data_IF_897022521801
#
_entry.id   IF_897022521801
#
_cell.length_a   1.000
_cell.length_b   1.000
_cell.length_c   1.000
_cell.angle_alpha   90.00
_cell.angle_beta   90.00
_cell.angle_gamma   90.00
#
_symmetry.space_group_name_H-M   'P 1'
#
loop_
_entity.id
_entity.type
_entity.pdbx_description
1 polymer ?
#
# COMPACT_ATOMS: atom_id res chain seq x y z
N UNK A 1 -42.65 -59.10 23.56
CA UNK A 1 -42.64 -59.14 24.88
C UNK A 1 -43.37 -60.91 25.56
N UNK A 2 -43.30 -60.92 26.36
CA UNK A 2 -43.24 -61.99 26.67
C UNK A 2 -44.32 -61.14 27.94
N UNK A 3 -45.83 -61.23 27.72
CA UNK A 3 -47.03 -60.21 28.61
C UNK A 3 -47.38 -61.56 29.44
N UNK A 4 -46.84 -62.71 30.10
CA UNK A 4 -47.10 -63.41 30.92
C UNK A 4 -45.84 -63.66 31.83
N UNK A 5 -44.79 -63.86 32.20
CA UNK A 5 -44.00 -64.42 32.84
C UNK A 5 -42.80 -63.35 33.19
N UNK A 6 -42.48 -62.31 32.08
CA UNK A 6 -41.69 -60.54 32.71
C UNK A 6 -40.66 -61.02 32.09
N UNK A 7 -39.91 -59.85 31.63
CA UNK A 7 -38.28 -60.20 31.63
C UNK A 7 -37.41 -60.32 32.56
N UNK A 8 -36.52 -60.83 32.73
CA UNK A 8 -35.93 -61.12 33.97
C UNK A 8 -34.35 -60.75 33.81
N UNK A 9 -33.74 -61.33 32.58
CA UNK A 9 -32.07 -61.74 32.28
C UNK A 9 -32.13 -60.78 30.99
N UNK A 10 -31.07 -59.89 30.68
CA UNK A 10 -30.94 -60.02 29.22
C UNK A 10 -29.23 -60.25 29.54
N UNK A 11 -28.81 -60.94 27.85
CA UNK A 11 -27.32 -61.40 27.81
C UNK A 11 -26.91 -60.49 26.41
N UNK A 12 -25.61 -59.98 26.70
CA UNK A 12 -25.30 -59.39 25.50
C UNK A 12 -23.70 -60.44 25.14
N UNK A 13 -23.49 -60.25 23.60
CA UNK A 13 -22.37 -60.76 23.32
C UNK A 13 -21.73 -59.78 22.08
N UNK A 14 -19.82 -60.15 22.13
CA UNK A 14 -19.48 -59.53 21.16
C UNK A 14 -18.34 -60.18 20.53
N UNK A 15 -18.70 -60.28 18.82
CA UNK A 15 -17.76 -61.18 18.06
C UNK A 15 -18.01 -60.20 17.39
N UNK A 16 -16.52 -61.06 15.94
CA UNK A 16 -16.38 -60.56 14.91
C UNK A 16 -16.62 -60.85 13.86
N UNK A 17 -17.79 -61.31 13.77
CA UNK A 17 -18.85 -61.91 13.28
C UNK A 17 -20.65 -61.95 13.37
N UNK A 18 -21.43 -61.45 12.77
CA UNK A 18 -22.81 -61.24 13.01
C UNK A 18 -23.19 -62.80 13.57
N UNK A 19 -22.38 -63.64 14.05
CA UNK A 19 -22.76 -64.98 14.98
C UNK A 19 -22.07 -65.80 15.86
N UNK A 20 -20.79 -64.43 16.25
CA UNK A 20 -19.82 -65.32 16.94
C UNK A 20 -19.83 -64.31 18.46
N UNK A 21 -19.11 -64.87 18.92
CA UNK A 21 -19.05 -63.84 20.79
C UNK A 21 -17.28 -64.61 20.74
N UNK A 22 -16.42 -64.52 20.00
CA UNK A 22 -15.25 -64.79 20.25
C UNK A 22 -14.56 -63.12 20.48
N UNK A 23 -15.18 -62.36 20.70
CA UNK A 23 -14.63 -60.98 21.80
C UNK A 23 -15.15 -61.07 22.99
N UNK A 24 -16.24 -61.31 23.27
CA UNK A 24 -16.85 -61.33 24.46
C UNK A 24 -18.19 -62.51 24.30
N UNK A 25 -18.13 -63.46 25.50
CA UNK A 25 -18.90 -64.66 25.29
C UNK A 25 -20.09 -64.03 26.06
N UNK A 26 -21.09 -64.58 26.09
CA UNK A 26 -22.75 -63.76 26.39
C UNK A 26 -22.79 -63.97 28.07
N UNK A 27 -22.44 -62.26 28.68
CA UNK A 27 -22.87 -62.18 29.78
C UNK A 27 -23.72 -61.29 30.16
N UNK A 28 -24.46 -61.67 31.25
CA UNK A 28 -25.43 -60.88 32.00
C UNK A 28 -25.05 -59.32 32.35
N UNK A 29 -26.34 -58.72 31.41
CA UNK A 29 -26.33 -57.38 31.35
C UNK A 29 -27.26 -56.82 32.37
N UNK A 30 -26.41 -55.99 33.93
CA UNK A 30 -26.72 -55.28 34.79
C UNK A 30 -27.70 -54.04 34.68
N UNK A 31 -27.64 -53.94 33.53
CA UNK A 31 -28.51 -52.26 33.21
C UNK A 31 -29.51 -52.34 32.45
N UNK A 32 -31.03 -53.06 32.62
CA UNK A 32 -32.43 -53.55 31.81
C UNK A 32 -31.71 -52.91 30.26
N UNK A 33 -32.15 -52.04 29.91
CA UNK A 33 -32.51 -51.87 28.24
C UNK A 33 -30.99 -50.99 27.67
N UNK A 34 -30.31 -50.94 28.52
CA UNK A 34 -29.15 -50.21 28.36
C UNK A 34 -27.59 -51.00 28.70
N UNK A 35 -26.93 -51.62 28.25
CA UNK A 35 -26.03 -52.65 28.91
C UNK A 35 -24.25 -51.95 28.23
N UNK A 36 -23.62 -51.75 28.48
CA UNK A 36 -22.04 -51.01 28.77
C UNK A 36 -21.35 -52.18 29.24
N UNK A 37 -20.54 -52.57 28.27
CA UNK A 37 -19.29 -53.38 28.48
C UNK A 37 -18.10 -52.67 28.51
N UNK A 38 -17.12 -52.55 30.07
CA UNK A 38 -15.58 -51.98 29.79
C UNK A 38 -14.94 -53.27 29.83
N UNK A 39 -13.51 -53.12 29.72
CA UNK A 39 -12.27 -53.90 29.53
C UNK A 39 -12.25 -54.89 28.43
N UNK A 40 -13.09 -54.45 27.16
CA UNK A 40 -12.63 -55.18 25.97
C UNK A 40 -11.34 -55.06 25.10
N UNK A 41 -10.66 -55.57 24.86
CA UNK A 41 -9.81 -55.40 24.01
C UNK A 41 -9.97 -55.28 22.08
N UNK A 42 -10.27 -54.34 21.79
CA UNK A 42 -10.54 -53.99 20.45
C UNK A 42 -9.85 -53.54 19.54
N UNK A 43 -9.57 -53.98 18.02
CA UNK A 43 -8.21 -53.63 17.40
C UNK A 43 -8.89 -52.54 16.80
N UNK A 44 -7.56 -51.63 16.08
CA UNK A 44 -8.18 -50.67 15.03
C UNK A 44 -8.68 -51.46 13.75
N UNK A 45 -9.24 -50.82 13.11
CA UNK A 45 -9.36 -51.10 11.66
C UNK A 45 -10.42 -52.97 11.45
N UNK A 46 -11.09 -53.34 12.62
CA UNK A 46 -11.54 -54.29 12.95
C UNK A 46 -13.05 -53.71 13.11
N UNK A 47 -13.93 -54.93 12.48
CA UNK A 47 -15.35 -54.70 12.66
C UNK A 47 -16.22 -55.69 13.41
N UNK A 48 -16.96 -55.13 14.81
CA UNK A 48 -17.77 -55.63 15.79
C UNK A 48 -19.35 -55.64 15.59
N UNK A 49 -19.74 -56.89 16.01
CA UNK A 49 -21.39 -57.30 16.25
C UNK A 49 -21.47 -57.73 17.39
N UNK A 50 -22.71 -56.78 18.07
CA UNK A 50 -23.00 -57.07 19.29
C UNK A 50 -24.11 -57.72 18.83
N UNK A 51 -24.42 -58.62 20.26
CA UNK A 51 -25.64 -59.67 19.58
C UNK A 51 -26.40 -59.57 21.61
N UNK A 52 -27.82 -59.75 21.41
CA UNK A 52 -28.28 -60.10 22.54
C UNK A 52 -29.40 -60.93 22.79
N UNK A 53 -29.70 -61.59 23.58
CA UNK A 53 -30.85 -62.19 23.87
C UNK A 53 -31.56 -61.91 25.58
N UNK A 54 -32.78 -62.45 25.57
CA UNK A 54 -33.43 -61.99 26.62
C UNK A 54 -33.90 -63.50 27.74
N UNK A 55 -33.98 -63.68 28.71
CA UNK A 55 -34.79 -64.78 29.94
C UNK A 55 -35.71 -64.47 30.15
N UNK A 56 -36.69 -65.04 30.08
CA UNK A 56 -38.20 -64.00 30.98
C UNK A 56 -37.74 -64.83 32.29
N UNK A 57 -38.64 -64.62 33.43
CA UNK A 57 -38.68 -65.45 34.86
C UNK A 57 -39.27 -66.86 34.80
N UNK A 58 -39.71 -67.35 33.63
CA UNK A 58 -39.89 -68.84 33.73
C UNK A 58 -38.64 -69.87 33.05
N UNK A 59 -37.97 -69.03 32.78
CA UNK A 59 -36.78 -69.65 32.14
C UNK A 59 -36.36 -69.87 30.86
N UNK A 60 -37.45 -68.83 30.18
CA UNK A 60 -37.35 -69.19 28.88
C UNK A 60 -36.20 -68.41 27.78
N UNK A 61 -35.58 -68.26 26.51
CA UNK A 61 -34.73 -67.72 25.94
C UNK A 61 -35.42 -67.50 24.98
N UNK A 62 -35.08 -65.58 24.73
CA UNK A 62 -35.54 -65.53 23.42
C UNK A 62 -34.49 -65.67 21.91
N UNK A 63 -34.93 -65.79 20.97
CA UNK A 63 -33.53 -65.64 19.62
C UNK A 63 -32.99 -64.65 20.35
N UNK A 64 -31.80 -64.73 19.31
CA UNK A 64 -30.89 -63.55 19.32
C UNK A 64 -31.01 -62.84 18.11
N UNK A 65 -31.18 -61.27 18.74
CA UNK A 65 -30.43 -60.09 17.66
C UNK A 65 -29.49 -59.59 17.73
N UNK A 66 -28.79 -59.90 16.42
CA UNK A 66 -27.61 -59.03 16.09
C UNK A 66 -27.61 -57.76 15.82
N UNK A 67 -26.92 -56.56 16.21
CA UNK A 67 -27.43 -55.25 16.02
C UNK A 67 -26.56 -54.78 14.48
N UNK A 68 -26.02 -53.93 14.05
CA UNK A 68 -25.24 -53.41 13.01
C UNK A 68 -23.99 -53.45 13.55
N UNK A 69 -23.46 -53.36 12.43
CA UNK A 69 -21.69 -53.80 12.71
C UNK A 69 -21.46 -52.30 12.90
N UNK A 70 -20.19 -52.54 14.27
CA UNK A 70 -19.13 -50.81 14.69
C UNK A 70 -17.99 -51.51 14.19
N UNK A 71 -17.48 -50.65 13.40
CA UNK A 71 -16.21 -49.75 13.06
C UNK A 71 -14.96 -49.43 14.70
N UNK A 72 -14.09 -50.04 14.77
CA UNK A 72 -13.21 -49.50 15.38
C UNK A 72 -11.93 -49.02 14.83
N UNK A 73 -12.13 -47.50 15.46
CA UNK A 73 -11.17 -46.91 14.26
C UNK A 73 -10.58 -45.49 15.52
N UNK A 74 -9.23 -45.90 15.79
CA UNK A 74 -8.29 -45.47 16.84
C UNK A 74 -7.72 -44.58 16.35
N UNK A 75 -7.48 -44.42 14.69
CA UNK A 75 -6.05 -43.57 14.17
C UNK A 75 -6.45 -42.69 14.07
N UNK A 76 -5.57 -41.40 14.38
CA UNK A 76 -5.96 -39.64 14.13
C UNK A 76 -5.64 -39.58 12.68
N UNK A 77 -6.33 -38.84 11.92
CA UNK A 77 -6.09 -38.19 10.51
C UNK A 77 -4.92 -37.74 10.37
N UNK A 78 -3.83 -38.01 9.05
CA UNK A 78 -3.35 -37.81 9.01
C UNK A 78 -3.15 -35.53 8.80
N UNK A 79 -2.17 -34.89 9.02
CA UNK A 79 -2.43 -33.51 9.13
C UNK A 79 -1.94 -32.92 7.52
N UNK A 80 -2.54 -32.28 7.04
CA UNK A 80 -2.57 -31.69 5.65
C UNK A 80 -1.25 -30.40 6.01
N UNK A 81 -2.18 -29.53 4.70
CA UNK A 81 -1.45 -27.92 5.42
C UNK A 81 -2.76 -27.02 5.16
N UNK A 82 -2.71 -25.86 5.12
CA UNK A 82 -3.36 -24.77 5.12
C UNK A 82 -2.27 -23.30 4.43
N UNK A 83 -3.24 -22.86 4.07
CA UNK A 83 -2.76 -21.20 3.69
C UNK A 83 -3.49 -20.37 3.66
N UNK A 84 -3.04 -19.05 3.93
CA UNK A 84 -3.83 -17.70 3.97
C UNK A 84 -3.77 -17.12 2.60
N UNK A 85 -5.31 -16.98 2.34
CA UNK A 85 -5.79 -16.36 0.97
C UNK A 85 -6.78 -17.11 0.39
N UNK A 86 -6.62 -17.33 -1.32
CA UNK A 86 -8.17 -17.84 -2.06
C UNK A 86 -7.37 -18.25 -2.92
N UNK A 87 -7.76 -19.33 -3.59
CA UNK A 87 -7.02 -20.53 -4.90
C UNK A 87 -5.81 -20.50 -4.42
N UNK A 88 -4.86 -20.16 -5.25
CA UNK A 88 -3.65 -20.85 -4.65
C UNK A 88 -2.66 -20.05 -4.19
N UNK A 89 -2.98 -19.02 -3.93
CA UNK A 89 -2.40 -17.56 -3.49
C UNK A 89 -2.28 -17.49 -2.14
N UNK A 90 -1.45 -17.28 -1.68
CA UNK A 90 -0.88 -17.22 0.02
C UNK A 90 -0.58 -15.82 0.47
N UNK A 91 -1.35 -15.28 1.02
CA UNK A 91 -1.11 -13.72 1.56
C UNK A 91 -0.71 -13.19 2.42
N UNK A 92 0.23 -12.78 2.28
CA UNK A 92 1.13 -12.10 3.40
C UNK A 92 0.53 -10.95 4.21
N UNK A 93 -0.75 -10.27 3.76
CA UNK A 93 -1.56 -9.27 4.04
C UNK A 93 -2.58 -9.46 3.58
N UNK A 94 -3.37 -8.98 5.18
CA UNK A 94 -5.19 -9.13 4.87
C UNK A 94 -5.57 -7.38 4.94
N UNK A 95 -6.79 -6.87 4.19
CA UNK A 95 -7.21 -5.50 4.33
C UNK A 95 -8.63 -4.79 4.83
N UNK A 96 -9.05 -6.27 5.09
CA UNK A 96 -10.30 -6.29 5.36
C UNK A 96 -10.27 -7.26 7.10
N UNK A 97 -10.72 -6.29 7.77
CA UNK A 97 -10.49 -6.12 9.27
C UNK A 97 -11.60 -6.89 9.56
N UNK A 98 -12.22 -7.44 9.09
CA UNK A 98 -13.94 -8.03 9.36
C UNK A 98 -13.64 -9.83 8.82
N UNK A 99 -12.47 -10.87 7.94
CA UNK A 99 -12.37 -11.75 7.10
C UNK A 99 -11.08 -11.86 7.04
N UNK A 100 -11.16 -13.29 6.97
CA UNK A 100 -9.51 -14.15 6.97
C UNK A 100 -10.04 -15.26 5.91
N UNK A 101 -9.65 -15.58 4.48
CA UNK A 101 -9.73 -16.66 3.60
C UNK A 101 -9.15 -17.74 3.92
N UNK A 102 -9.29 -18.72 3.72
CA UNK A 102 -7.94 -20.06 3.69
C UNK A 102 -8.46 -20.99 2.33
N UNK A 103 -7.33 -21.87 2.20
CA UNK A 103 -7.73 -23.12 1.29
C UNK A 103 -6.53 -23.89 1.85
N UNK A 104 -7.02 -25.06 2.22
CA UNK A 104 -6.43 -26.51 2.55
C UNK A 104 -6.37 -28.06 1.91
N UNK A 105 -5.50 -28.58 2.17
CA UNK A 105 -4.81 -29.73 1.59
C UNK A 105 -4.55 -30.80 2.02
N UNK A 106 -4.35 -31.93 1.63
CA UNK A 106 -3.37 -32.95 1.82
C UNK A 106 -3.99 -33.60 3.78
N UNK A 107 -5.26 -33.59 3.79
CA UNK A 107 -5.54 -34.04 4.79
C UNK A 107 -6.09 -35.83 4.36
N UNK A 108 -5.66 -36.63 5.03
CA UNK A 108 -5.81 -38.15 4.67
C UNK A 108 -6.21 -39.18 5.79
N UNK A 109 -6.91 -39.97 6.11
CA UNK A 109 -7.33 -40.93 7.26
C UNK A 109 -7.39 -42.39 6.63
N UNK A 110 -7.28 -43.34 7.30
CA UNK A 110 -8.14 -44.63 7.16
C UNK A 110 -9.28 -44.74 6.97
N UNK A 111 -10.63 -44.11 7.29
CA UNK A 111 -11.42 -43.75 7.52
C UNK A 111 -11.83 -42.25 6.26
N UNK A 112 -12.69 -41.95 6.60
CA UNK A 112 -13.41 -40.62 6.32
C UNK A 112 -13.39 -39.39 7.21
N UNK A 113 -12.67 -38.41 6.42
CA UNK A 113 -12.42 -37.33 7.13
C UNK A 113 -13.98 -36.89 7.47
N UNK A 114 -14.81 -36.46 8.70
CA UNK A 114 -15.93 -36.29 8.87
C UNK A 114 -16.57 -34.63 8.19
N UNK A 115 -15.67 -33.58 8.86
CA UNK A 115 -15.53 -32.62 9.23
C UNK A 115 -14.35 -31.63 9.47
N UNK A 116 -13.95 -30.62 9.51
CA UNK A 116 -12.70 -29.78 9.58
C UNK A 116 -12.74 -28.56 11.04
N UNK A 117 -11.84 -28.50 12.07
CA UNK A 117 -12.35 -27.38 12.65
C UNK A 117 -11.16 -26.32 12.41
N UNK A 118 -10.95 -25.29 12.60
CA UNK A 118 -10.75 -23.60 12.30
C UNK A 118 -10.57 -23.10 13.49
N UNK A 119 -9.66 -22.60 14.00
CA UNK A 119 -8.97 -21.55 14.87
C UNK A 119 -8.39 -20.57 14.25
N UNK A 120 -8.17 -19.35 14.73
CA UNK A 120 -7.34 -17.47 14.82
C UNK A 120 -6.99 -17.00 16.21
N UNK A 121 -5.75 -17.07 16.13
CA UNK A 121 -4.59 -16.74 17.35
C UNK A 121 -3.66 -15.56 16.94
N UNK A 122 -2.79 -15.56 17.41
CA UNK A 122 -1.54 -14.84 17.45
C UNK A 122 -0.74 -15.68 17.94
N UNK A 123 0.43 -15.29 18.06
CA UNK A 123 1.89 -15.84 18.16
C UNK A 123 1.88 -16.65 19.27
N UNK A 124 1.24 -15.54 20.90
CA UNK A 124 0.91 -16.21 21.78
C UNK A 124 -0.10 -17.21 22.31
N UNK A 125 -1.32 -17.51 21.41
CA UNK A 125 -2.57 -18.17 22.03
C UNK A 125 -3.15 -18.44 20.46
N UNK A 126 -3.37 -19.65 20.43
CA UNK A 126 -4.06 -19.86 19.04
C UNK A 126 -5.60 -19.98 18.85
N UNK A 127 -6.15 -19.40 19.84
CA UNK A 127 -7.32 -19.35 19.89
C UNK A 127 -8.10 -17.70 20.52
N UNK A 128 -6.83 -17.03 20.51
CA UNK A 128 -7.44 -15.84 21.39
C UNK A 128 -8.69 -14.86 20.29
N UNK A 129 -8.50 -15.26 19.05
CA UNK A 129 -8.97 -14.49 18.19
C UNK A 129 -10.37 -15.12 17.78
N UNK A 130 -10.20 -16.64 17.54
CA UNK A 130 -11.67 -17.13 17.39
C UNK A 130 -11.02 -18.89 17.74
N UNK A 131 -12.11 -19.07 18.89
CA UNK A 131 -11.78 -20.79 19.11
C UNK A 131 -12.29 -21.43 18.48
N UNK A 132 -12.09 -22.76 17.95
CA UNK A 132 -12.34 -23.52 17.11
C UNK A 132 -13.67 -23.62 16.53
N UNK A 133 -13.84 -23.54 15.39
CA UNK A 133 -15.33 -23.53 14.80
C UNK A 133 -15.03 -24.72 13.55
N UNK A 134 -16.43 -25.34 13.79
CA UNK A 134 -16.13 -26.57 12.69
C UNK A 134 -16.84 -25.97 11.44
N UNK A 135 -15.93 -26.58 10.07
CA UNK A 135 -16.10 -26.64 8.92
C UNK A 135 -16.54 -27.65 7.81
N UNK A 136 -17.47 -27.74 7.32
CA UNK A 136 -17.99 -28.87 6.65
C UNK A 136 -17.51 -28.56 4.79
N UNK A 137 -17.16 -27.62 4.92
CA UNK A 137 -15.92 -27.54 3.85
C UNK A 137 -14.95 -28.64 3.62
N UNK A 138 -14.27 -29.18 2.37
CA UNK A 138 -13.36 -29.90 2.23
C UNK A 138 -12.17 -28.81 1.96
N UNK A 139 -11.99 -28.04 1.80
CA UNK A 139 -11.06 -27.19 1.00
C UNK A 139 -10.58 -25.76 0.98
N UNK A 140 -11.48 -25.22 1.64
CA UNK A 140 -11.65 -23.57 1.73
C UNK A 140 -12.74 -23.21 2.72
N UNK A 141 -12.63 -22.00 3.16
CA UNK A 141 -13.70 -21.61 4.08
C UNK A 141 -12.96 -19.50 4.43
N UNK A 142 -14.03 -18.95 3.90
CA UNK A 142 -13.60 -17.71 4.94
C UNK A 142 -14.49 -17.64 6.25
N UNK A 143 -14.08 -16.98 7.26
CA UNK A 143 -14.38 -16.52 8.35
C UNK A 143 -14.63 -15.09 7.97
N UNK A 144 -15.80 -14.97 9.10
CA UNK A 144 -16.57 -13.27 8.53
C UNK A 144 -17.11 -13.36 10.28
N UNK A 145 -16.79 -11.52 10.61
CA UNK A 145 -17.15 -11.28 11.69
C UNK A 145 -16.19 -11.12 12.37
N UNK A 146 -14.55 -11.13 11.93
CA UNK A 146 -13.49 -11.09 13.14
C UNK A 146 -13.46 -9.17 13.35
N UNK A 147 -12.66 -8.54 13.94
CA UNK A 147 -12.47 -7.78 14.23
C UNK A 147 -10.70 -7.23 14.55
N UNK A 148 -10.16 -7.43 13.87
CA UNK A 148 -8.46 -7.41 13.68
C UNK A 148 -8.04 -6.12 13.69
N UNK A 149 -6.47 -5.96 14.33
CA UNK A 149 -6.24 -4.78 14.97
C UNK A 149 -4.51 -4.63 13.63
N UNK A 150 -4.68 -3.64 13.78
CA UNK A 150 -3.74 -3.35 12.67
C UNK A 150 -2.32 -3.55 12.97
N UNK A 151 -0.94 -3.90 12.02
CA UNK A 151 -0.08 -4.01 12.76
C UNK A 151 0.40 -5.77 13.07
N UNK A 152 -0.50 -6.22 12.99
CA UNK A 152 -1.15 -7.71 14.15
C UNK A 152 -1.04 -8.42 12.96
N UNK A 153 -0.23 -9.98 13.54
CA UNK A 153 0.31 -10.74 12.73
C UNK A 153 -0.71 -11.78 13.21
N UNK A 154 -1.35 -12.60 12.42
CA UNK A 154 -2.43 -13.58 12.70
C UNK A 154 -2.51 -14.95 11.89
N UNK A 155 -2.26 -16.04 12.98
CA UNK A 155 -2.18 -17.69 12.56
C UNK A 155 -3.63 -17.75 12.32
N UNK A 156 -3.39 -18.89 11.29
CA UNK A 156 -5.13 -19.32 11.55
C UNK A 156 -4.50 -21.38 11.54
N UNK A 157 -5.02 -21.88 12.28
CA UNK A 157 -5.11 -23.27 12.77
C UNK A 157 -6.21 -24.25 11.98
N UNK A 158 -5.89 -25.12 11.64
CA UNK A 158 -7.02 -26.74 10.99
C UNK A 158 -6.41 -27.82 11.22
N UNK A 159 -7.58 -28.60 11.81
CA UNK A 159 -7.50 -30.10 12.35
C UNK A 159 -8.50 -30.80 11.88
N UNK A 160 -8.56 -31.82 11.45
CA UNK A 160 -9.19 -33.10 10.43
C UNK A 160 -9.98 -33.23 11.92
N UNK A 161 -11.13 -33.93 11.30
CA UNK A 161 -12.00 -35.01 12.35
C UNK A 161 -12.62 -36.30 11.52
N UNK A 162 -12.24 -36.95 11.63
CA UNK A 162 -13.10 -38.10 11.08
C UNK A 162 -14.29 -38.48 11.79
N UNK A 163 -14.53 -39.68 11.00
CA UNK A 163 -15.85 -40.26 11.51
C UNK A 163 -16.46 -41.12 13.30
N UNK A 164 -15.35 -41.34 13.53
CA UNK A 164 -14.66 -41.80 14.99
C UNK A 164 -14.40 -41.23 16.07
N UNK A 165 -14.51 -39.62 15.36
CA UNK A 165 -13.93 -38.39 16.52
C UNK A 165 -13.05 -38.10 16.61
N UNK A 166 -12.25 -38.97 16.35
CA UNK A 166 -10.02 -38.78 16.53
C UNK A 166 -9.58 -37.62 15.72
N UNK A 167 -8.76 -36.55 15.79
CA UNK A 167 -8.40 -35.29 15.60
C UNK A 167 -7.02 -35.38 15.03
N UNK A 168 -6.83 -35.14 13.85
CA UNK A 168 -5.50 -35.08 13.14
C UNK A 168 -4.14 -33.66 14.00
N UNK A 169 -3.21 -33.54 14.22
CA UNK A 169 -2.87 -32.30 15.04
C UNK A 169 -3.12 -31.50 13.71
N UNK A 170 -3.03 -30.10 14.44
CA UNK A 170 -3.32 -28.82 13.52
C UNK A 170 -1.99 -28.20 13.02
N UNK A 171 -2.45 -28.25 11.67
CA UNK A 171 -1.36 -27.32 10.68
C UNK A 171 -2.19 -25.85 10.54
N UNK A 172 -0.69 -25.59 10.70
CA UNK A 172 -0.67 -23.95 11.10
C UNK A 172 -0.29 -23.06 9.57
N UNK A 173 -0.72 -21.73 9.12
CA UNK A 173 -0.21 -20.93 8.47
C UNK A 173 0.93 -20.09 8.62
N UNK A 174 1.89 -19.99 7.85
CA UNK A 174 3.08 -19.09 8.20
C UNK A 174 2.32 -17.43 8.28
N UNK A 175 0.88 -17.07 8.70
CA UNK A 175 0.62 -16.02 9.33
C UNK A 175 0.56 -14.46 8.13
N UNK A 176 -0.45 -14.14 9.17
CA UNK A 176 -1.45 -12.97 7.62
C UNK A 176 -1.61 -11.83 8.54
N UNK A 177 -0.40 -10.35 8.14
CA UNK A 177 -0.86 -9.23 9.07
C UNK A 177 -2.06 -8.50 8.12
N UNK A 178 -2.67 -8.22 9.29
CA UNK A 178 -3.35 -6.82 8.78
C UNK A 178 -3.11 -5.22 8.69
N UNK A 179 -3.34 -5.02 7.40
CA UNK A 179 -2.76 -3.92 7.29
C UNK A 179 -3.80 -3.18 5.82
N UNK A 180 -5.01 -2.24 6.27
CA UNK A 180 -5.44 -1.32 5.85
C UNK A 180 -4.70 0.28 5.37
N UNK A 181 -4.01 0.38 5.37
CA UNK A 181 -3.04 1.45 5.27
C UNK A 181 -2.90 1.91 3.61
N UNK A 182 -3.29 2.89 3.14
CA UNK A 182 -2.92 3.31 1.81
C UNK A 182 -1.46 3.61 1.70
N UNK A 183 -0.70 3.73 0.86
CA UNK A 183 0.19 4.42 0.71
C UNK A 183 0.03 5.64 0.15
N UNK A 184 0.95 6.55 0.78
CA UNK A 184 0.69 7.94 0.72
C UNK A 184 1.85 8.55 0.56
N UNK A 185 1.71 9.34 -0.35
CA UNK A 185 2.91 10.67 -0.29
C UNK A 185 3.22 11.24 1.18
N UNK A 186 4.29 10.98 1.99
CA UNK A 186 4.78 11.42 3.35
C UNK A 186 5.26 12.69 3.06
N UNK A 187 6.75 12.51 1.96
CA UNK A 187 7.97 14.21 2.10
C UNK A 187 7.56 14.36 0.32
N UNK A 188 8.27 15.48 -0.16
CA UNK A 188 8.54 15.80 -1.74
C UNK A 188 9.82 16.93 -0.91
N UNK A 189 10.87 16.21 -1.91
CA UNK A 189 12.01 17.30 -1.99
C UNK A 189 12.35 17.61 -3.46
N UNK A 190 12.70 18.88 -3.47
CA UNK A 190 12.72 20.13 -3.41
C UNK A 190 11.36 20.51 -2.05
N UNK A 191 10.94 21.06 -1.26
CA UNK A 191 8.99 21.11 -1.49
C UNK A 191 8.35 22.22 -1.65
N UNK A 192 7.36 20.97 -1.75
CA UNK A 192 6.32 21.87 -3.00
C UNK A 192 5.46 22.69 -2.18
N UNK A 193 5.43 23.62 -2.66
CA UNK A 193 3.88 24.74 -2.75
C UNK A 193 3.73 24.87 -1.19
N UNK A 194 3.76 25.43 -0.08
CA UNK A 194 3.11 26.50 0.60
C UNK A 194 3.87 27.56 0.62
N UNK A 195 3.93 28.76 -0.11
CA UNK A 195 3.82 30.17 0.33
C UNK A 195 5.29 30.61 0.08
N UNK A 196 6.65 29.48 -0.01
CA UNK A 196 7.60 29.40 0.30
C UNK A 196 8.48 28.44 0.56
N UNK A 197 9.56 29.10 -1.04
CA UNK A 197 10.70 28.20 -1.38
C UNK A 197 10.56 26.77 -1.46
N UNK A 198 10.59 26.39 -2.56
CA UNK A 198 10.71 25.01 -3.01
C UNK A 198 10.34 24.68 -4.61
N UNK A 199 11.38 25.74 -5.45
CA UNK A 199 10.75 25.75 -6.36
C UNK A 199 12.01 24.50 -7.35
N UNK A 200 11.61 23.74 -8.16
CA UNK A 200 12.49 22.85 -9.35
C UNK A 200 13.11 23.73 -9.75
N UNK A 201 14.65 23.36 -9.65
CA UNK A 201 15.68 23.89 -10.42
C UNK A 201 15.39 23.77 -12.19
N UNK A 202 16.03 24.92 -12.79
CA UNK A 202 15.35 25.19 -14.34
C UNK A 202 17.15 24.46 -15.00
N UNK A 203 17.92 24.09 -14.32
CA UNK A 203 18.95 23.70 -14.57
C UNK A 203 19.06 21.91 -15.23
N UNK A 204 19.26 21.29 -16.12
CA UNK A 204 19.60 20.25 -16.49
C UNK A 204 20.15 19.09 -15.38
N UNK A 205 19.51 18.06 -14.92
CA UNK A 205 20.26 16.84 -13.91
C UNK A 205 19.41 17.62 -12.47
N UNK A 206 19.24 18.32 -11.96
CA UNK A 206 18.23 18.23 -11.60
C UNK A 206 16.69 17.17 -10.83
N UNK A 207 16.81 17.22 -9.49
CA UNK A 207 16.10 15.81 -8.99
C UNK A 207 14.51 16.31 -7.93
N UNK A 208 13.61 15.77 -8.26
CA UNK A 208 12.66 15.63 -7.37
C UNK A 208 12.15 14.35 -7.07
N UNK A 209 12.20 14.33 -5.77
CA UNK A 209 12.55 13.21 -4.66
C UNK A 209 11.31 13.04 -3.94
N UNK A 210 10.48 11.99 -4.40
CA UNK A 210 9.15 11.50 -3.97
C UNK A 210 9.27 10.61 -2.76
N UNK A 211 9.26 10.77 -1.47
CA UNK A 211 8.55 9.43 -0.19
C UNK A 211 7.68 9.20 0.26
N UNK A 212 7.45 8.05 0.22
CA UNK A 212 5.99 7.92 0.54
C UNK A 212 6.11 6.87 2.05
N UNK A 213 4.88 6.95 2.85
CA UNK A 213 5.02 6.06 3.87
C UNK A 213 5.50 4.84 4.11
N UNK A 214 5.70 4.58 3.14
CA UNK A 214 5.88 2.30 3.29
C UNK A 214 6.21 2.08 1.90
N UNK A 215 6.83 1.04 1.90
CA UNK A 215 7.52 0.44 0.62
C UNK A 215 6.27 0.20 -0.06
N UNK A 216 6.76 0.70 -1.53
CA UNK A 216 5.68 0.40 -2.70
C UNK A 216 6.76 0.31 -3.94
N UNK A 217 5.58 -0.36 -5.20
CA UNK A 217 6.02 -0.72 -6.41
C UNK A 217 5.76 0.25 -6.84
N UNK A 218 5.89 0.93 -8.34
CA UNK A 218 5.47 1.76 -8.98
C UNK A 218 5.71 1.34 -10.41
N UNK A 219 3.81 1.20 -11.33
CA UNK A 219 4.15 0.97 -12.77
C UNK A 219 4.02 1.77 -13.53
N UNK A 220 3.45 3.07 -13.45
CA UNK A 220 3.41 3.97 -13.88
C UNK A 220 3.86 5.22 -13.62
N UNK A 221 4.70 6.15 -14.09
CA UNK A 221 5.03 7.62 -13.65
C UNK A 221 5.02 7.92 -14.99
N UNK A 222 4.55 9.38 -15.29
CA UNK A 222 4.53 10.56 -16.26
C UNK A 222 4.78 12.24 -15.70
N UNK A 223 5.28 12.60 -16.48
CA UNK A 223 5.47 13.71 -16.40
C UNK A 223 5.40 14.80 -17.32
N UNK A 224 3.97 15.91 -17.27
CA UNK A 224 3.56 16.70 -18.06
C UNK A 224 4.40 18.41 -17.91
N UNK A 225 4.61 18.87 -18.87
CA UNK A 225 5.05 20.31 -18.61
C UNK A 225 4.13 21.38 -19.50
N UNK A 226 3.63 22.08 -19.04
CA UNK A 226 2.94 23.21 -19.75
C UNK A 226 3.32 23.93 -20.50
N UNK A 227 4.86 23.79 -20.89
CA UNK A 227 5.73 24.77 -22.00
C UNK A 227 6.26 23.84 -22.44
N UNK A 228 6.92 22.90 -22.65
CA UNK A 228 7.79 21.76 -22.89
C UNK A 228 7.01 20.13 -23.49
N UNK A 229 6.48 20.19 -24.49
CA UNK A 229 5.70 19.15 -24.74
C UNK A 229 6.56 18.05 -24.79
N UNK A 230 8.11 18.09 -25.02
CA UNK A 230 8.85 16.91 -25.26
C UNK A 230 9.85 17.02 -24.21
N UNK A 231 9.19 17.14 -22.84
CA UNK A 231 10.20 17.10 -21.66
C UNK A 231 10.54 15.59 -21.21
N UNK A 232 11.90 15.31 -21.24
CA UNK A 232 12.41 13.86 -20.96
C UNK A 232 12.82 13.79 -19.29
N UNK A 233 12.78 13.09 -18.97
CA UNK A 233 13.71 12.31 -17.83
C UNK A 233 13.45 11.43 -17.22
N UNK A 234 14.61 10.73 -16.70
CA UNK A 234 14.64 9.33 -16.10
C UNK A 234 14.10 9.69 -14.42
N UNK A 235 13.81 7.92 -14.05
CA UNK A 235 13.32 7.78 -13.08
C UNK A 235 14.21 6.86 -11.97
N UNK A 236 14.48 6.86 -11.19
CA UNK A 236 14.74 5.70 -10.06
C UNK A 236 13.94 5.39 -9.04
N UNK A 237 13.52 4.30 -8.98
CA UNK A 237 12.62 3.40 -7.64
C UNK A 237 13.33 3.13 -6.69
N UNK A 238 12.84 3.11 -5.29
CA UNK A 238 13.80 2.94 -3.97
C UNK A 238 12.64 2.18 -3.54
N UNK A 239 12.93 1.65 -2.41
CA UNK A 239 11.57 1.09 -1.74
C UNK A 239 10.63 1.85 -1.20
N UNK A 240 10.58 2.92 -1.34
CA UNK A 240 9.86 4.07 -0.47
C UNK A 240 9.89 5.34 -1.16
N UNK A 241 10.54 5.42 -2.28
CA UNK A 241 11.16 6.61 -3.07
C UNK A 241 11.03 6.63 -4.57
N UNK A 242 10.52 7.89 -4.87
CA UNK A 242 11.04 7.78 -6.18
C UNK A 242 11.77 8.73 -6.76
N UNK A 243 12.77 9.05 -7.41
CA UNK A 243 13.29 9.87 -7.81
C UNK A 243 13.27 10.55 -8.99
N UNK A 244 12.99 11.58 -9.36
CA UNK A 244 12.59 11.62 -10.74
C UNK A 244 13.94 12.79 -11.11
N UNK A 245 14.36 12.44 -12.56
CA UNK A 245 15.59 13.64 -12.80
C UNK A 245 15.32 14.03 -14.04
N UNK A 246 15.70 15.09 -14.45
CA UNK A 246 15.37 15.91 -15.17
C UNK A 246 16.36 15.84 -16.49
N UNK A 247 16.27 15.22 -17.55
CA UNK A 247 17.58 14.90 -18.67
C UNK A 247 17.87 16.13 -19.39
N UNK A 248 17.29 17.42 -19.68
CA UNK A 248 16.92 18.36 -20.02
C UNK A 248 17.07 19.97 -18.97
N UNK A 249 17.40 20.74 -19.60
CA UNK A 249 16.92 22.19 -18.77
C UNK A 249 15.47 22.58 -19.18
N UNK A 250 14.78 22.50 -17.53
CA UNK A 250 13.29 23.02 -17.51
C UNK A 250 13.09 24.52 -18.25
N UNK A 251 12.27 24.65 -18.83
CA UNK A 251 11.95 25.78 -18.98
C UNK A 251 11.48 26.72 -17.74
N UNK A 252 11.90 28.12 -17.25
CA UNK A 252 11.75 29.36 -16.51
C UNK A 252 10.19 29.11 -16.49
N UNK A 253 10.03 29.33 -15.21
CA UNK A 253 7.93 29.83 -15.18
C UNK A 253 7.30 28.87 -15.57
N UNK A 254 7.79 27.50 -15.60
CA UNK A 254 6.35 26.25 -16.03
C UNK A 254 5.56 25.94 -15.11
N UNK A 255 4.77 25.21 -15.47
CA UNK A 255 4.17 24.74 -14.47
C UNK A 255 4.35 22.77 -14.97
N UNK A 256 4.54 22.15 -13.85
CA UNK A 256 4.80 20.53 -13.89
C UNK A 256 4.38 19.71 -13.38
N UNK A 257 3.43 19.12 -13.50
CA UNK A 257 2.58 18.01 -13.34
C UNK A 257 3.44 16.68 -13.09
N UNK A 258 3.20 15.74 -11.85
CA UNK A 258 3.96 14.33 -12.11
C UNK A 258 2.79 13.63 -11.43
N UNK A 259 2.43 12.71 -12.34
CA UNK A 259 1.06 11.53 -11.84
C UNK A 259 2.03 10.48 -11.50
N UNK A 260 1.57 9.84 -10.86
CA UNK A 260 2.06 8.92 -10.00
C UNK A 260 0.74 7.64 -10.61
N UNK A 261 0.71 7.22 -11.55
CA UNK A 261 -0.15 6.79 -12.63
C UNK A 261 -0.70 5.03 -11.74
N UNK A 262 0.05 4.25 -11.11
CA UNK A 262 -0.18 2.82 -10.33
C UNK A 262 1.19 3.01 -9.29
N UNK A 263 1.18 2.61 -8.46
CA UNK A 263 1.70 2.68 -7.07
C UNK A 263 0.98 1.82 -6.03
N UNK A 264 1.64 0.83 -5.75
CA UNK A 264 1.02 -0.43 -4.95
C UNK A 264 2.27 -0.99 -3.62
N UNK A 265 1.38 -0.32 -2.58
CA UNK A 265 2.24 -1.34 -1.57
C UNK A 265 1.98 -2.41 -1.49
N UNK A 266 3.14 -3.28 -0.31
CA UNK A 266 2.92 -4.40 -0.57
C UNK A 266 1.89 -5.51 0.18
N UNK A 267 0.83 -4.76 1.18
CA UNK A 267 -0.91 -5.23 1.07
C UNK A 267 -1.40 -5.05 -0.19
N UNK A 268 -1.38 -5.27 -1.06
CA UNK A 268 -1.70 -4.70 -2.83
C UNK A 268 -2.80 -3.36 -2.32
N UNK A 269 -2.56 -2.69 -1.70
CA UNK A 269 -3.25 -1.42 -2.06
C UNK A 269 -2.61 -0.41 -3.04
N UNK A 270 -3.32 0.25 -3.57
CA UNK A 270 -2.92 1.16 -5.07
C UNK A 270 -2.80 2.30 -4.59
N UNK A 271 -2.13 3.52 -4.84
CA UNK A 271 -2.39 4.51 -5.30
C UNK A 271 -2.03 5.34 -6.45
N UNK A 272 -2.94 6.30 -6.75
CA UNK A 272 -2.78 6.71 -7.79
C UNK A 272 -3.04 8.71 -7.24
N UNK A 273 -1.65 9.33 -7.75
CA UNK A 273 -1.82 10.70 -7.08
C UNK A 273 -1.04 11.79 -8.42
N UNK A 274 -1.51 12.89 -8.45
CA UNK A 274 -1.33 13.89 -9.32
C UNK A 274 -0.54 15.36 -8.61
N UNK A 275 0.79 15.25 -8.67
CA UNK A 275 1.46 16.37 -7.48
C UNK A 275 1.71 17.57 -8.92
N UNK A 276 1.74 18.74 -8.27
CA UNK A 276 1.77 20.22 -8.97
C UNK A 276 2.94 20.69 -8.71
N UNK A 277 3.97 21.52 -9.53
CA UNK A 277 5.00 21.84 -9.25
C UNK A 277 5.71 23.05 -10.05
N UNK A 278 6.11 23.41 -9.79
CA UNK A 278 6.98 25.08 -10.45
C UNK A 278 8.57 25.11 -10.89
N UNK A 279 8.52 25.29 -11.73
CA UNK A 279 9.83 25.19 -12.26
C UNK A 279 10.25 27.23 -11.50
N UNK A 280 11.46 27.23 -11.41
CA UNK A 280 12.20 28.81 -10.82
C UNK A 280 11.66 29.76 -11.71
N UNK A 281 11.53 30.32 -11.48
CA UNK A 281 11.47 31.97 -12.20
C UNK A 281 13.12 32.39 -12.50
N UNK A 282 13.76 32.63 -13.71
CA UNK A 282 15.04 32.81 -13.94
C UNK A 282 14.88 34.02 -13.44
N UNK A 283 16.42 34.45 -13.30
CA UNK A 283 16.46 35.78 -12.53
C UNK A 283 16.06 36.71 -11.37
N UNK A 284 15.22 35.38 -11.00
CA UNK A 284 14.28 35.90 -9.55
C UNK A 284 15.16 35.23 -8.38
N UNK A 285 15.65 36.03 -8.25
CA UNK A 285 17.44 35.79 -7.35
C UNK A 285 17.01 35.48 -5.53
N UNK A 286 16.08 35.99 -5.18
CA UNK A 286 15.41 35.73 -3.65
C UNK A 286 14.65 35.04 -2.99
N UNK A 287 13.80 34.22 -4.66
CA UNK A 287 13.37 33.48 -4.91
C UNK A 287 11.50 33.76 -3.78
N UNK A 288 10.97 34.51 -4.37
CA UNK A 288 10.00 34.95 -4.14
C UNK A 288 8.81 34.68 -5.20
N UNK A 289 9.41 34.50 -6.40
CA UNK A 289 8.44 34.11 -7.70
C UNK A 289 7.70 35.30 -8.18
N UNK A 290 8.71 36.12 -8.23
CA UNK A 290 8.49 37.46 -8.91
C UNK A 290 9.80 38.18 -9.22
N UNK A 291 10.11 38.90 -9.95
CA UNK A 291 11.54 39.80 -10.41
C UNK A 291 11.06 41.37 -10.06
N UNK A 292 11.90 41.95 -9.41
CA UNK A 292 11.62 42.62 -8.09
C UNK A 292 12.91 43.51 -8.38
N UNK A 293 13.25 44.89 -8.05
CA UNK A 293 14.39 45.60 -7.39
C UNK A 293 15.06 45.03 -6.07
N UNK A 294 14.35 43.84 -5.48
CA UNK A 294 15.40 43.22 -4.53
C UNK A 294 16.39 42.09 -5.36
N UNK A 295 15.48 41.64 -7.01
CA UNK A 295 16.35 41.04 -7.37
C UNK A 295 17.59 41.44 -8.29
N UNK A 296 17.07 42.81 -8.59
CA UNK A 296 18.56 43.63 -8.77
C UNK A 296 19.63 43.97 -7.62
N UNK A 297 18.88 44.10 -6.85
CA UNK A 297 19.91 44.62 -5.49
C UNK A 297 20.73 43.02 -4.91
N UNK A 298 20.21 41.69 -5.48
CA UNK A 298 21.31 40.74 -4.66
C UNK A 298 21.77 40.67 -6.06
N UNK A 299 21.47 40.55 -7.39
CA UNK A 299 22.37 40.58 -8.90
C UNK A 299 23.72 41.41 -8.78
N UNK A 300 23.32 42.38 -8.05
CA UNK A 300 24.84 43.50 -7.89
C UNK A 300 25.63 43.13 -6.78
N UNK A 301 24.75 42.39 -5.52
CA UNK A 301 25.50 42.10 -4.34
C UNK A 301 26.47 40.74 -4.60
N UNK A 302 25.64 39.91 -5.45
CA UNK A 302 26.34 38.79 -5.83
C UNK A 302 27.52 39.04 -7.37
N UNK A 303 27.21 39.92 -8.05
CA UNK A 303 28.40 40.16 -9.07
C UNK A 303 29.92 40.50 -8.38
N UNK A 304 30.95 39.58 -9.21
CA UNK A 304 30.48 38.57 -10.57
C UNK A 304 30.18 37.57 -10.71
N UNK A 305 29.73 37.04 -9.72
CA UNK A 305 29.79 35.32 -8.90
C UNK A 305 28.02 34.79 -9.68
N UNK A 306 27.04 35.99 -9.75
CA UNK A 306 26.15 35.65 -10.70
C UNK A 306 26.18 35.11 -12.32
N UNK A 307 26.16 34.09 -12.50
CA UNK A 307 25.87 33.70 -13.91
C UNK A 307 24.42 33.36 -14.33
N UNK A 308 24.06 34.06 -14.86
CA UNK A 308 22.44 34.10 -15.65
C UNK A 308 22.71 33.58 -17.14
N UNK A 309 23.99 33.80 -17.82
CA UNK A 309 23.49 33.52 -19.50
C UNK A 309 24.62 33.12 -20.03
N UNK A 310 24.68 32.71 -21.26
CA UNK A 310 23.24 33.27 -22.02
C UNK A 310 22.05 31.75 -21.73
N UNK A 311 20.48 32.71 -22.48
CA UNK A 311 20.02 31.32 -22.16
C UNK A 311 18.70 31.02 -23.43
N UNK A 312 17.81 30.50 -23.61
CA UNK A 312 17.36 30.16 -25.07
C UNK A 312 16.04 30.29 -24.62
N UNK A 313 15.44 30.22 -25.89
CA UNK A 313 13.56 30.46 -26.08
C UNK A 313 13.52 31.97 -25.25
N UNK A 314 12.48 32.56 -25.58
CA UNK A 314 11.57 33.76 -24.98
C UNK A 314 11.71 33.75 -23.29
N UNK A 315 11.64 34.53 -22.87
CA UNK A 315 10.76 35.51 -21.65
C UNK A 315 9.14 34.84 -21.54
N UNK A 316 8.73 34.35 -20.49
CA UNK A 316 9.48 33.54 -19.48
C UNK A 316 9.87 32.21 -19.08
N UNK A 317 9.64 31.99 -20.05
CA UNK A 317 10.42 30.45 -20.63
C UNK A 317 11.53 29.88 -20.89
N UNK A 318 12.07 30.87 -20.51
CA UNK A 318 13.65 30.72 -20.76
C UNK A 318 14.25 29.27 -20.51
N UNK A 319 15.39 28.66 -21.34
CA UNK A 319 16.04 27.69 -21.18
C UNK A 319 17.66 28.42 -20.46
N UNK A 320 18.01 28.39 -19.27
CA UNK A 320 19.49 28.59 -19.32
C UNK A 320 20.41 27.70 -19.59
N UNK A 321 21.11 28.19 -19.84
CA UNK A 321 22.68 28.11 -20.59
C UNK A 321 23.92 28.61 -19.90
N UNK A 322 24.17 28.71 -18.98
CA UNK A 322 25.05 29.60 -17.86
C UNK A 322 26.29 29.09 -18.57
N UNK A 323 27.31 30.03 -18.65
CA UNK A 323 28.68 29.94 -19.50
C UNK A 323 29.97 29.56 -18.75
N UNK A 324 29.64 30.05 -17.47
CA UNK A 324 30.53 29.86 -16.01
C UNK A 324 31.21 31.61 -16.22
N UNK A 325 30.52 32.09 -16.71
CA UNK A 325 31.27 33.46 -16.88
C UNK A 325 30.64 34.82 -16.55
N UNK A 326 30.91 35.61 -15.54
CA UNK A 326 29.74 36.13 -14.95
C UNK A 326 30.76 37.57 -16.08
N UNK A 327 29.97 38.52 -16.78
CA UNK A 327 30.12 39.27 -17.50
C UNK A 327 28.71 39.77 -18.40
N UNK A 328 28.83 40.84 -19.26
CA UNK A 328 27.39 41.64 -19.75
C UNK A 328 26.14 40.31 -20.32
N UNK A 329 26.84 39.22 -20.61
CA UNK A 329 25.52 38.09 -21.41
C UNK A 329 24.44 38.16 -20.03
N UNK A 330 24.93 38.23 -18.46
CA UNK A 330 23.93 37.89 -17.90
C UNK A 330 23.32 39.12 -17.34
N UNK A 331 24.00 40.26 -17.04
CA UNK A 331 23.11 41.92 -17.23
C UNK A 331 22.22 41.62 -18.33
N UNK A 332 22.53 41.36 -19.43
CA UNK A 332 21.47 41.15 -20.68
C UNK A 332 20.22 39.97 -20.49
N UNK A 333 20.49 39.34 -19.85
CA UNK A 333 19.69 37.54 -19.72
C UNK A 333 19.00 38.38 -18.55
N UNK A 334 19.05 39.22 -17.48
CA UNK A 334 18.51 39.95 -16.24
C UNK A 334 17.21 41.09 -16.51
N UNK A 335 17.84 41.65 -17.78
CA UNK A 335 17.55 42.76 -18.48
C UNK A 335 16.27 41.76 -19.23
N UNK A 336 16.58 41.28 -19.67
CA UNK A 336 15.54 40.72 -20.80
C UNK A 336 14.26 39.77 -19.89
N UNK A 337 14.68 39.20 -18.66
CA UNK A 337 13.57 38.61 -17.61
C UNK A 337 12.85 39.84 -16.94
N UNK A 338 13.24 40.74 -16.84
CA UNK A 338 13.03 42.12 -16.11
C UNK A 338 11.98 42.80 -16.97
N UNK A 339 12.51 43.26 -18.10
CA UNK A 339 11.81 43.79 -19.32
C UNK A 339 10.24 42.70 -19.63
N UNK A 340 10.32 41.46 -19.84
CA UNK A 340 9.29 40.48 -19.70
C UNK A 340 8.32 40.99 -18.05
N UNK A 341 8.99 40.86 -16.82
CA UNK A 341 8.59 40.93 -16.31
C UNK A 341 7.58 42.23 -16.45
N UNK A 342 7.79 43.76 -16.32
CA UNK A 342 7.44 45.36 -16.19
C UNK A 342 6.44 45.35 -17.74
N UNK A 343 6.74 45.14 -18.45
CA UNK A 343 6.26 45.59 -19.93
C UNK A 343 5.06 44.45 -20.81
N UNK A 344 4.99 43.12 -20.68
CA UNK A 344 4.11 42.49 -20.58
C UNK A 344 3.39 41.60 -20.48
N UNK A 345 3.58 41.86 -18.99
CA UNK A 345 2.35 42.12 -18.21
C UNK A 345 1.45 43.06 -17.62
N UNK A 346 1.86 44.15 -18.08
CA UNK A 346 1.29 45.90 -18.46
C UNK A 346 0.33 45.93 -19.35
N UNK A 347 0.09 45.40 -19.91
CA UNK A 347 -1.30 45.02 -20.71
C UNK A 347 -2.89 44.42 -20.27
N UNK A 348 -2.69 44.45 -19.14
CA UNK A 348 -4.36 44.58 -18.30
C UNK A 348 -4.42 46.22 -18.43
N UNK A 349 -5.12 46.55 -19.48
CA UNK A 349 -5.90 48.01 -19.63
C UNK A 349 -6.79 48.52 -18.93
N UNK A 350 -7.10 48.21 -17.89
CA UNK A 350 -7.91 48.43 -16.68
C UNK A 350 -6.94 49.56 -15.92
N UNK A 351 -5.83 49.74 -15.86
CA UNK A 351 -5.21 50.77 -14.71
C UNK A 351 -4.32 51.58 -15.04
N UNK A 352 -3.73 51.45 -16.54
CA UNK A 352 -2.87 52.49 -16.76
C UNK A 352 -3.23 53.64 -17.09
N UNK A 353 -3.11 54.65 -15.92
CA UNK A 353 -3.38 55.75 -15.85
C UNK A 353 -1.64 56.09 -16.20
N UNK A 354 -1.98 56.58 -17.63
CA UNK A 354 -0.42 57.60 -17.71
C UNK A 354 -0.07 58.74 -16.74
N UNK A 355 0.82 58.35 -16.07
CA UNK A 355 0.88 59.37 -15.73
C UNK A 355 2.21 60.38 -16.64
N UNK A 356 1.69 60.94 -17.61
CA UNK A 356 3.01 62.02 -18.23
C UNK A 356 4.02 62.68 -17.09
N UNK A 357 5.30 62.46 -16.63
CA UNK A 357 5.81 63.07 -15.76
C UNK A 357 7.06 63.47 -16.53
N UNK A 358 7.26 64.66 -16.22
CA UNK A 358 8.44 65.91 -17.08
C UNK A 358 9.83 65.02 -16.39
N UNK A 359 10.16 63.81 -16.89
CA UNK A 359 11.41 63.23 -17.23
C UNK A 359 12.74 64.56 -16.51
N UNK A 360 13.04 64.89 -15.72
CA UNK A 360 14.24 66.32 -15.89
C UNK A 360 15.72 65.10 -16.02
N UNK A 361 16.08 65.20 -17.12
CA UNK A 361 17.39 64.69 -17.76
C UNK A 361 18.66 65.40 -17.83
N UNK A 362 19.34 65.50 -17.09
CA UNK A 362 20.67 66.66 -16.74
C UNK A 362 22.31 65.93 -17.15
N UNK A 363 22.92 65.69 -18.71
CA UNK A 363 23.70 65.76 -18.86
C UNK A 363 25.36 66.54 -18.82
N UNK A 364 26.09 66.05 -17.76
CA UNK A 364 27.29 66.73 -17.77
C UNK A 364 28.34 65.62 -18.27
N UNK A 365 29.02 66.33 -19.55
CA UNK A 365 30.37 64.97 -19.33
C UNK A 365 29.76 63.71 -20.20
N UNK A 366 30.26 63.10 -19.60
CA UNK A 366 29.83 61.48 -19.56
C UNK A 366 28.95 60.85 -18.39
N UNK A 367 28.18 62.02 -18.19
CA UNK A 367 27.71 61.50 -16.81
C UNK A 367 25.83 62.15 -16.89
N UNK A 368 24.73 61.47 -16.95
CA UNK A 368 24.00 61.56 -17.22
C UNK A 368 22.69 61.36 -15.60
N UNK A 369 22.34 62.53 -14.92
CA UNK A 369 21.55 62.71 -13.96
C UNK A 369 20.11 62.19 -14.06
N UNK A 370 19.31 61.56 -13.77
CA UNK A 370 17.64 61.33 -13.82
C UNK A 370 17.05 61.50 -12.38
N UNK A 371 16.23 62.80 -12.81
CA UNK A 371 15.72 62.42 -11.40
C UNK A 371 14.39 62.17 -11.74
N UNK A 372 13.64 61.33 -11.37
CA UNK A 372 12.33 60.46 -11.25
C UNK A 372 11.15 61.23 -10.32
N UNK A 373 10.55 61.06 -10.39
CA UNK A 373 9.43 62.04 -9.58
C UNK A 373 9.19 60.90 -7.80
N UNK A 374 8.42 61.48 -6.88
CA UNK A 374 8.43 60.21 -6.04
C UNK A 374 7.07 59.76 -6.44
N UNK A 375 7.44 57.93 -5.97
CA UNK A 375 6.15 56.77 -6.25
C UNK A 375 6.76 56.63 -8.20
N UNK A 376 7.63 57.31 -8.69
CA UNK A 376 7.57 56.22 -9.96
C UNK A 376 8.31 54.79 -10.02
N UNK A 377 7.41 53.85 -10.10
CA UNK A 377 7.72 52.60 -10.15
C UNK A 377 8.84 52.01 -11.03
N UNK A 378 9.05 52.46 -12.50
CA UNK A 378 9.78 52.06 -13.09
C UNK A 378 10.13 53.63 -14.44
N UNK A 379 11.24 53.60 -15.05
CA UNK A 379 11.10 54.77 -15.98
C UNK A 379 12.00 53.51 -17.21
N UNK A 380 12.25 53.93 -18.01
CA UNK A 380 12.92 53.50 -19.65
C UNK A 380 12.99 54.39 -19.96
N UNK A 381 14.39 54.12 -20.58
CA UNK A 381 15.32 55.29 -20.96
C UNK A 381 15.63 54.54 -22.56
N UNK A 382 14.83 55.29 -23.40
CA UNK A 382 15.36 54.82 -24.69
C UNK A 382 16.36 55.97 -25.74
N UNK A 383 17.67 54.86 -25.14
CA UNK A 383 18.96 56.25 -26.16
C UNK A 383 19.02 55.76 -27.73
N UNK A 384 18.24 56.46 -28.26
CA UNK A 384 18.36 56.83 -29.45
C UNK A 384 20.01 55.84 -30.26
N UNK A 385 20.18 55.78 -31.56
CA UNK A 385 21.24 55.50 -32.24
C UNK A 385 22.31 56.93 -31.85
N UNK A 386 23.27 56.87 -31.04
CA UNK A 386 24.65 57.77 -30.62
C UNK A 386 25.26 57.17 -30.55
N UNK A 387 26.14 57.57 -30.75
CA UNK A 387 27.91 57.35 -30.35
C UNK A 387 28.54 57.05 -29.31
N UNK A 388 27.74 56.88 -28.52
CA UNK A 388 27.78 57.17 -26.70
C UNK A 388 28.53 55.61 -26.71
N UNK A 389 29.94 55.47 -26.50
CA UNK A 389 30.65 54.08 -26.16
C UNK A 389 30.21 53.37 -24.56
N UNK A 390 29.81 54.77 -23.69
CA UNK A 390 29.72 54.71 -22.28
C UNK A 390 28.35 55.95 -21.56
N UNK A 391 27.84 55.53 -20.97
CA UNK A 391 27.21 56.62 -20.25
C UNK A 391 27.27 56.21 -18.71
N UNK A 392 27.42 57.01 -17.68
CA UNK A 392 27.23 56.62 -16.08
C UNK A 392 25.84 57.41 -16.08
N UNK A 393 24.58 56.07 -15.36
CA UNK A 393 23.55 56.95 -15.07
C UNK A 393 23.27 56.67 -13.17
N UNK A 394 22.86 57.88 -12.87
CA UNK A 394 22.96 58.14 -11.33
C UNK A 394 21.43 58.27 -11.41
N UNK A 395 20.58 57.53 -10.77
CA UNK A 395 19.16 57.70 -10.40
C UNK A 395 19.59 58.24 -9.19
N UNK A 396 18.68 59.84 -8.74
CA UNK A 396 18.35 60.59 -7.59
C UNK A 396 16.94 60.52 -7.57
#
# INVERSE_FOLDING_TARGET
FDSLAGLRDAYVGLGTDSNSTDVLDWTLSNQGSLAGMGGLSLSNDSIYFGGVFVRDSAGNYSDTIWGNSIYIDTQNPDTGSIMDGYWVMDLDYAIDSTRLSYIWSNFTDNTEIDYFEIAIGTEDDTTNIMDWMRSDSTDSMTVTGLNLVRDTLYYSYIRAIDLATNKSLAAQTDGVYFDDNFPVVNKITPNVISDSAGFLSVLANDTLTIKFNRPIYVYGLSVNSNVDSNLTISHEYGDSIITVIWTDTLASYDTLTVIVDSAVAYNTLWLTDTLHFYSKLWADLNNDYDITVEDILAFNQSWPATDLGPFRDDPPHVRPAPDGEANLTDLSAFGKMWHWRYFNLAFDTTSAARISTDLKMKVKGRKATISLPEKTAMAEILMGESNLNALDIDFV
#
